data_IF_112213916745
#
_entry.id   IF_112213916745
#
_cell.length_a   1.000
_cell.length_b   1.000
_cell.length_c   1.000
_cell.angle_alpha   90.00
_cell.angle_beta   90.00
_cell.angle_gamma   90.00
#
_symmetry.space_group_name_H-M   'P 1'
#
loop_
_entity.id
_entity.type
_entity.pdbx_description
1 polymer ?
#
# COMPACT_ATOMS: atom_id res chain seq x y z
N UNK A 1 3.20 10.16 6.83
CA UNK A 1 3.81 11.26 5.81
C UNK A 1 2.47 12.28 5.50
N UNK A 2 2.31 13.18 4.98
CA UNK A 2 1.34 14.31 5.13
C UNK A 2 1.66 14.46 3.58
N UNK A 3 0.95 15.42 2.71
CA UNK A 3 0.63 16.11 1.76
C UNK A 3 1.96 14.96 0.15
N UNK A 4 1.65 13.69 0.56
CA UNK A 4 2.06 12.57 -0.40
C UNK A 4 1.87 13.22 -1.87
N UNK A 5 0.44 13.60 -2.47
CA UNK A 5 0.31 13.90 -3.41
C UNK A 5 1.45 14.98 -3.88
N UNK A 6 2.23 16.06 -3.70
CA UNK A 6 2.87 16.44 -3.67
C UNK A 6 4.76 16.65 -3.36
N UNK A 7 4.67 15.18 -3.03
CA UNK A 7 6.30 14.72 -3.16
C UNK A 7 6.77 14.46 -4.29
N UNK A 8 7.67 14.15 -4.96
CA UNK A 8 8.65 13.16 -5.75
C UNK A 8 8.53 11.96 -4.88
N UNK A 9 9.21 10.85 -5.55
CA UNK A 9 9.09 9.34 -5.19
C UNK A 9 10.43 9.67 -4.20
N UNK A 10 11.25 9.91 -4.86
CA UNK A 10 12.68 10.27 -3.63
C UNK A 10 12.45 11.08 -2.24
N UNK A 11 11.98 12.23 -2.79
CA UNK A 11 11.37 12.85 -1.22
C UNK A 11 10.20 11.41 -0.29
N UNK A 12 9.53 11.08 -1.00
CA UNK A 12 8.68 10.61 -0.04
C UNK A 12 9.15 9.06 0.44
N UNK A 13 10.04 8.75 -0.15
CA UNK A 13 11.11 7.29 0.31
C UNK A 13 12.21 7.89 1.17
N UNK A 14 12.43 8.59 1.18
CA UNK A 14 13.47 10.04 2.60
C UNK A 14 12.38 9.80 3.74
N UNK A 15 11.50 10.31 3.54
CA UNK A 15 10.47 10.80 4.70
C UNK A 15 9.67 9.46 5.25
N UNK A 16 9.46 8.46 4.85
CA UNK A 16 9.18 6.88 4.82
C UNK A 16 10.30 6.34 5.50
N UNK A 17 11.41 6.62 5.52
CA UNK A 17 12.85 6.21 5.99
C UNK A 17 13.39 6.87 7.12
N UNK A 18 12.86 7.82 7.38
CA UNK A 18 13.40 8.79 8.37
C UNK A 18 12.28 8.51 9.54
N UNK A 19 10.57 8.18 9.24
CA UNK A 19 9.64 8.25 10.48
C UNK A 19 10.16 6.45 10.68
N UNK A 20 10.55 5.58 9.59
CA UNK A 20 10.63 4.40 10.14
C UNK A 20 11.78 4.26 11.08
N UNK A 21 12.67 4.97 10.96
CA UNK A 21 13.80 4.83 12.12
C UNK A 21 13.77 5.06 13.12
N UNK A 22 13.01 6.30 13.40
CA UNK A 22 12.28 7.16 14.90
C UNK A 22 11.27 6.61 15.03
N UNK A 23 10.24 5.76 14.29
CA UNK A 23 9.48 4.80 15.05
C UNK A 23 10.14 3.66 15.71
N UNK A 24 11.26 2.80 15.08
CA UNK A 24 11.99 1.87 16.30
C UNK A 24 12.59 2.38 17.26
N UNK A 25 12.88 4.09 17.21
CA UNK A 25 13.87 4.25 18.28
C UNK A 25 12.36 5.00 19.27
N UNK A 26 10.97 4.86 19.46
CA UNK A 26 10.31 5.70 20.02
C UNK A 26 10.24 7.08 19.60
N UNK A 27 10.84 7.56 18.81
CA UNK A 27 11.33 8.79 18.65
C UNK A 27 9.70 9.95 17.34
N UNK A 28 8.66 9.27 17.47
CA UNK A 28 7.49 9.94 16.29
C UNK A 28 6.99 10.78 17.37
N UNK A 29 6.21 11.66 17.10
CA UNK A 29 5.33 12.84 17.88
C UNK A 29 4.23 12.02 17.59
N UNK A 30 3.42 13.06 18.45
CA UNK A 30 1.70 12.40 18.65
C UNK A 30 1.18 12.85 17.10
N UNK A 31 1.57 14.24 16.65
CA UNK A 31 1.18 14.63 15.23
C UNK A 31 1.43 14.01 14.17
N UNK A 32 2.31 12.94 13.90
CA UNK A 32 3.42 12.21 13.03
C UNK A 32 2.33 10.95 13.22
N UNK A 33 1.51 10.53 14.06
CA UNK A 33 1.35 9.53 14.38
C UNK A 33 -0.28 9.32 14.17
N UNK A 34 -1.23 10.57 14.43
CA UNK A 34 -2.55 11.27 14.16
C UNK A 34 -2.71 11.92 12.58
N UNK A 35 -3.82 11.68 12.33
CA UNK A 35 -4.86 12.71 11.65
C UNK A 35 -4.35 11.82 10.05
N UNK A 36 -4.32 10.67 9.80
CA UNK A 36 -3.89 9.77 8.32
C UNK A 36 -5.26 9.63 7.75
N UNK A 37 -5.37 9.35 6.34
CA UNK A 37 -6.55 9.60 5.73
C UNK A 37 -6.50 7.49 4.93
N UNK A 38 -5.11 7.35 5.20
CA UNK A 38 -4.68 6.28 4.15
C UNK A 38 -3.93 5.03 4.87
N UNK A 39 -3.65 3.96 4.65
CA UNK A 39 -2.59 3.64 5.52
C UNK A 39 -2.41 2.59 4.30
N UNK A 40 -0.66 1.76 4.57
CA UNK A 40 -0.31 0.76 3.64
C UNK A 40 0.26 0.05 4.08
N UNK A 41 0.01 -1.40 4.29
CA UNK A 41 0.83 -2.62 5.41
C UNK A 41 1.37 -3.21 4.50
N UNK A 42 2.68 -3.51 4.40
CA UNK A 42 3.72 -4.02 3.52
C UNK A 42 4.08 -5.71 4.19
N UNK A 43 3.70 -6.62 4.18
CA UNK A 43 4.42 -7.57 4.63
C UNK A 43 5.15 -8.82 3.95
N UNK A 44 5.70 -8.53 2.07
CA UNK A 44 6.17 -8.83 1.51
C UNK A 44 7.70 -9.00 1.94
N UNK A 45 8.55 -8.67 2.77
CA UNK A 45 10.04 -8.36 3.27
C UNK A 45 9.75 -9.99 3.69
N UNK A 46 8.22 -10.40 4.78
CA UNK A 46 8.35 -11.72 5.27
C UNK A 46 7.73 -12.90 4.43
N UNK A 47 7.74 -12.80 3.33
CA UNK A 47 7.42 -13.57 2.11
C UNK A 47 6.06 -14.37 2.00
N UNK A 48 4.91 -12.89 2.59
CA UNK A 48 3.85 -13.57 2.86
C UNK A 48 3.08 -12.85 1.65
N UNK A 49 2.25 -13.79 0.84
CA UNK A 49 2.18 -13.71 -0.98
C UNK A 49 1.06 -12.43 -0.98
N UNK A 50 -0.17 -13.15 0.13
CA UNK A 50 -1.27 -11.74 -0.11
C UNK A 50 -1.74 -11.99 1.41
N UNK A 51 -2.43 -11.07 1.66
CA UNK A 51 -3.38 -10.51 2.84
C UNK A 51 -4.11 -9.53 2.93
N UNK A 52 -5.47 -10.01 3.89
CA UNK A 52 -5.94 -8.35 3.92
C UNK A 52 -5.83 -7.61 5.45
N UNK A 53 -5.77 -6.59 5.10
CA UNK A 53 -5.46 -5.76 6.39
C UNK A 53 -6.79 -4.86 6.63
N UNK A 54 -6.55 -4.78 8.31
CA UNK A 54 -8.17 -4.62 8.68
C UNK A 54 -7.42 -2.69 9.17
N UNK A 55 -8.71 -2.55 8.63
CA UNK A 55 -8.70 -0.34 8.32
C UNK A 55 -8.18 -0.11 9.33
N UNK A 56 -7.55 1.13 10.17
CA UNK A 56 -7.45 1.68 11.21
C UNK A 56 -8.22 2.81 11.24
N UNK A 57 -9.56 2.91 12.11
CA UNK A 57 -10.39 3.94 11.89
C UNK A 57 -9.60 5.43 12.47
N UNK A 58 -9.65 6.43 12.12
CA UNK A 58 -10.45 7.18 11.66
C UNK A 58 -10.17 6.85 9.75
N UNK A 59 -9.03 6.31 9.35
CA UNK A 59 -9.21 6.19 7.97
C UNK A 59 -9.89 5.89 7.13
N UNK A 60 -10.15 6.05 6.18
CA UNK A 60 -11.25 5.18 5.02
C UNK A 60 -10.66 4.15 4.32
N UNK A 61 -9.49 3.85 4.22
CA UNK A 61 -9.05 2.38 3.75
C UNK A 61 -7.59 2.22 3.90
N UNK A 62 -6.88 1.08 3.44
CA UNK A 62 -5.74 0.21 3.26
C UNK A 62 -5.16 -0.49 2.65
N UNK A 63 -3.82 -0.47 1.56
CA UNK A 63 -3.76 -1.15 1.31
C UNK A 63 -2.62 -2.19 1.29
N UNK A 64 -2.82 -3.44 0.99
CA UNK A 64 -1.95 -4.30 1.83
C UNK A 64 -1.16 -4.92 0.53
N UNK A 65 -0.19 -5.48 0.86
CA UNK A 65 1.13 -5.17 -0.35
C UNK A 65 1.76 -6.56 0.20
N UNK A 66 1.82 -7.65 -0.66
CA UNK A 66 2.11 -8.73 -0.67
C UNK A 66 3.53 -8.85 -1.05
N UNK A 67 4.44 -10.46 -1.33
CA UNK A 67 5.88 -10.44 -1.70
C UNK A 67 5.52 -10.40 -3.00
N UNK A 68 6.65 -9.80 -3.88
CA UNK A 68 6.90 -10.28 -5.22
C UNK A 68 7.30 -11.61 -5.44
N UNK A 69 7.28 -12.18 -6.34
CA UNK A 69 7.07 -13.65 -6.69
C UNK A 69 7.52 -14.29 -8.16
N UNK A 70 7.96 -15.18 -8.92
CA UNK A 70 8.17 -15.42 -10.11
C UNK A 70 6.66 -16.13 -9.82
N UNK A 71 6.14 -16.04 -11.51
CA UNK A 71 5.03 -16.98 -11.06
C UNK A 71 4.38 -16.94 -13.03
N UNK A 72 3.95 -18.10 -13.23
CA UNK A 72 3.40 -18.17 -14.85
C UNK A 72 2.43 -17.31 -15.16
N UNK A 73 2.47 -16.58 -16.15
CA UNK A 73 1.74 -15.37 -16.40
C UNK A 73 1.44 -15.49 -17.97
N UNK A 74 0.41 -15.18 -18.97
CA UNK A 74 0.35 -14.91 -20.07
C UNK A 74 0.60 -13.58 -20.66
N UNK A 75 1.63 -13.65 -21.73
CA UNK A 75 2.58 -13.03 -22.35
C UNK A 75 2.23 -13.02 -23.83
N UNK A 76 1.15 -11.97 -24.77
CA UNK A 76 0.73 -12.19 -25.96
C UNK A 76 0.40 -13.81 -26.64
N UNK A 77 -0.61 -14.07 -25.45
CA UNK A 77 -1.20 -15.68 -25.74
C UNK A 77 0.19 -16.54 -25.35
N UNK A 78 0.72 -16.83 -25.03
CA UNK A 78 2.03 -17.55 -24.22
C UNK A 78 2.21 -17.20 -23.20
N UNK A 79 2.66 -18.86 -22.35
CA UNK A 79 3.02 -18.72 -21.38
C UNK A 79 4.58 -17.94 -20.82
N UNK A 80 4.72 -17.18 -20.04
CA UNK A 80 5.99 -16.77 -19.36
C UNK A 80 6.06 -16.52 -18.27
N UNK A 81 7.38 -16.36 -17.68
CA UNK A 81 7.68 -16.25 -16.21
C UNK A 81 8.06 -14.74 -15.84
N UNK A 82 7.12 -14.19 -15.28
CA UNK A 82 7.09 -12.89 -15.39
C UNK A 82 6.46 -12.94 -13.23
N UNK A 83 7.23 -11.85 -12.63
CA UNK A 83 7.12 -11.15 -11.30
C UNK A 83 6.16 -10.55 -11.21
N UNK A 84 5.31 -11.38 -10.31
CA UNK A 84 4.20 -10.69 -9.76
C UNK A 84 3.96 -10.67 -8.57
N UNK A 85 3.05 -9.77 -7.90
CA UNK A 85 2.86 -9.17 -6.55
C UNK A 85 1.23 -9.27 -6.63
N UNK A 86 0.76 -9.75 -5.66
CA UNK A 86 -0.47 -9.11 -5.11
C UNK A 86 -1.14 -8.05 -3.70
N UNK A 87 -1.71 -7.23 -4.29
CA UNK A 87 -1.63 -5.62 -3.40
C UNK A 87 -4.00 -6.26 -3.34
N UNK A 88 -3.88 -6.13 -1.94
CA UNK A 88 -5.48 -6.20 -1.66
C UNK A 88 -5.89 -4.62 -0.72
N UNK A 89 -7.18 -4.11 -1.62
CA UNK A 89 -7.25 -2.97 -0.79
C UNK A 89 -8.90 -3.23 0.19
N UNK A 90 -8.83 -2.95 1.59
CA UNK A 90 -9.80 -2.66 2.14
C UNK A 90 -10.17 -1.07 2.26
N UNK A 91 -11.42 -0.88 2.15
CA UNK A 91 -12.28 -0.20 2.39
C UNK A 91 -13.48 0.38 3.28
N UNK A 92 -13.33 1.40 3.91
CA UNK A 92 -15.20 1.85 4.72
C UNK A 92 -16.03 1.83 3.77
N UNK A 93 -17.05 1.38 3.97
CA UNK A 93 -18.09 1.58 2.87
C UNK A 93 -18.94 2.45 3.12
N UNK A 94 -18.54 3.17 4.58
CA UNK A 94 -19.40 4.23 4.33
C UNK A 94 -19.39 5.33 3.74
N UNK A 95 -17.67 5.30 3.39
CA UNK A 95 -16.89 6.34 3.04
C UNK A 95 -16.68 6.34 0.87
N UNK A 96 -16.39 4.71 0.70
CA UNK A 96 -15.84 4.34 -0.11
C UNK A 96 -17.05 3.24 -0.73
N UNK A 97 -17.25 3.50 -2.30
CA UNK A 97 -18.78 2.51 -2.79
C UNK A 97 -17.41 1.42 -3.24
N UNK A 98 -17.83 0.32 -3.43
CA UNK A 98 -17.48 -0.49 -4.15
C UNK A 98 -16.92 -0.14 -5.54
N UNK A 99 -17.55 0.49 -6.38
CA UNK A 99 -17.12 0.58 -7.98
C UNK A 99 -16.33 2.00 -7.55
N UNK A 100 -15.73 2.70 -6.36
CA UNK A 100 -14.98 3.83 -7.00
C UNK A 100 -13.35 3.12 -6.14
N UNK A 101 -13.91 2.19 -5.07
CA UNK A 101 -11.97 1.29 -4.85
C UNK A 101 -11.83 -0.03 -5.97
N UNK A 102 -12.76 0.01 -6.57
CA UNK A 102 -12.52 -0.91 -8.20
C UNK A 102 -11.78 -0.38 -9.15
N UNK A 103 -12.24 1.27 -9.05
CA UNK A 103 -11.42 2.07 -10.31
C UNK A 103 -10.20 2.74 -9.74
N UNK A 104 -9.97 2.56 -8.53
CA UNK A 104 -9.10 3.12 -7.46
C UNK A 104 -7.85 2.43 -7.79
N UNK A 105 -8.53 0.89 -7.56
CA UNK A 105 -7.28 -0.34 -7.79
C UNK A 105 -6.83 -0.12 -9.71
N UNK A 106 -7.82 -0.56 -10.26
CA UNK A 106 -7.76 -0.31 -11.46
C UNK A 106 -6.63 0.49 -12.17
N UNK A 107 -6.51 1.94 -11.66
CA UNK A 107 -5.85 2.89 -12.16
C UNK A 107 -4.52 2.63 -11.27
N UNK A 108 -4.35 2.19 -10.17
CA UNK A 108 -3.00 1.50 -9.26
C UNK A 108 -1.99 0.42 -10.47
N UNK A 109 -3.07 -0.30 -10.92
CA UNK A 109 -2.35 -1.39 -11.58
C UNK A 109 -1.63 -0.79 -12.88
N UNK A 110 -2.58 0.22 -13.39
CA UNK A 110 -2.38 0.62 -14.72
C UNK A 110 -0.60 1.63 -15.18
N UNK A 111 0.05 1.85 -13.72
CA UNK A 111 1.08 2.82 -13.51
C UNK A 111 2.42 1.24 -13.37
#
# INVERSE_FOLDING_TARGET
VRGVERLSVTALSAAIGDLATRARSGGLKQHEIEGGSFAVSNLGMFGTPEFSAIINPPQAGILAVGAARQAPVVVDGALAVGMVMTVTLSADHRVLDGALAARWLAAFVAR
#
